data_IF_643779250571
#
_entry.id   IF_643779250571
#
_cell.length_a   1.000
_cell.length_b   1.000
_cell.length_c   1.000
_cell.angle_alpha   90.00
_cell.angle_beta   90.00
_cell.angle_gamma   90.00
#
_symmetry.space_group_name_H-M   'P 1'
#
loop_
_entity.id
_entity.type
_entity.pdbx_description
1 polymer ?
#
# COMPACT_ATOMS: atom_id res chain seq x y z
N UNK A 1 10.57 7.54 17.22
CA UNK A 1 10.68 5.83 17.49
C UNK A 1 12.04 4.98 16.76
N UNK A 2 12.85 4.39 17.09
CA UNK A 2 14.20 4.20 16.29
C UNK A 2 13.34 2.66 15.28
N UNK A 3 13.61 2.45 14.37
CA UNK A 3 13.29 1.05 13.64
C UNK A 3 13.87 -0.09 14.43
N UNK A 4 13.24 -1.19 14.75
CA UNK A 4 13.82 -2.15 15.73
C UNK A 4 14.76 -3.02 14.44
N UNK A 5 14.11 -2.56 12.96
CA UNK A 5 15.23 -3.19 12.13
C UNK A 5 15.16 -2.38 10.66
N UNK A 6 17.05 -1.53 10.39
CA UNK A 6 16.63 -0.96 9.45
C UNK A 6 16.24 -1.51 8.27
N UNK A 7 16.51 -3.03 8.03
CA UNK A 7 16.46 -3.86 6.64
C UNK A 7 14.60 -3.79 6.64
N UNK A 8 13.72 -4.17 7.75
CA UNK A 8 12.78 -4.07 7.60
C UNK A 8 11.48 -2.77 7.37
N UNK A 9 12.37 -1.71 7.94
CA UNK A 9 12.07 0.27 7.59
C UNK A 9 12.10 0.09 5.87
N UNK A 10 13.31 -0.18 5.61
CA UNK A 10 13.74 0.02 4.16
C UNK A 10 12.86 -0.89 3.13
N UNK A 11 12.74 -2.21 3.29
CA UNK A 11 12.25 -2.61 2.62
C UNK A 11 10.11 -2.39 2.65
N UNK A 12 10.05 -2.25 3.55
CA UNK A 12 8.29 -1.34 4.02
C UNK A 12 8.63 -0.38 2.79
N UNK A 13 9.25 1.18 2.60
CA UNK A 13 9.32 2.07 2.05
C UNK A 13 9.23 1.04 0.30
N UNK A 14 10.19 0.56 0.16
CA UNK A 14 10.02 -0.65 -1.08
C UNK A 14 9.07 -0.69 -1.76
N UNK A 15 8.51 -1.68 -0.67
CA UNK A 15 6.84 -2.38 -1.13
C UNK A 15 5.87 -0.76 -1.10
N UNK A 16 5.43 -0.19 -0.17
CA UNK A 16 5.07 1.21 -0.37
C UNK A 16 5.17 1.85 -1.18
N UNK A 17 6.58 2.69 -1.60
CA UNK A 17 6.47 3.40 -2.47
C UNK A 17 6.27 2.27 -4.21
N UNK A 18 6.31 1.28 -4.58
CA UNK A 18 6.14 0.70 -5.64
C UNK A 18 4.38 0.34 -5.65
N UNK A 19 3.48 -0.07 -4.57
CA UNK A 19 2.67 0.17 -4.35
C UNK A 19 1.40 0.79 -4.18
N UNK A 20 2.13 1.83 -3.74
CA UNK A 20 1.35 3.57 -4.05
C UNK A 20 1.39 3.76 -5.23
N UNK A 21 2.87 3.34 -6.39
CA UNK A 21 2.62 3.91 -7.68
C UNK A 21 1.91 2.92 -8.16
N UNK A 22 1.39 2.05 -7.85
CA UNK A 22 0.70 1.02 -8.74
C UNK A 22 -0.80 1.44 -8.53
N UNK A 23 -1.55 2.03 -7.30
CA UNK A 23 -2.40 2.85 -7.07
C UNK A 23 -2.54 4.03 -8.17
N UNK A 24 -1.40 4.81 -7.64
CA UNK A 24 -1.50 6.05 -9.12
C UNK A 24 -1.86 5.15 -10.17
N UNK A 25 -1.38 4.60 -10.47
CA UNK A 25 -1.83 4.01 -12.08
C UNK A 25 -3.00 3.60 -12.37
N UNK A 26 -3.38 3.32 -11.31
CA UNK A 26 -5.25 2.81 -11.17
C UNK A 26 -5.89 4.24 -11.51
N UNK A 27 -5.50 5.45 -10.56
CA UNK A 27 -5.78 6.59 -10.52
C UNK A 27 -6.21 7.15 -12.32
N UNK A 28 -5.15 6.63 -12.85
CA UNK A 28 -5.45 7.22 -14.25
C UNK A 28 -6.56 6.49 -15.13
N UNK A 29 -7.56 5.96 -14.41
CA UNK A 29 -8.82 5.74 -14.86
C UNK A 29 -10.00 7.34 -15.31
N UNK A 30 -9.73 7.36 -16.24
CA UNK A 30 -10.38 8.94 -16.37
C UNK A 30 -10.20 10.08 -15.44
N UNK A 31 -9.06 10.14 -15.36
CA UNK A 31 -9.11 11.74 -14.51
C UNK A 31 -9.15 12.64 -15.33
N UNK A 32 -9.79 13.64 -14.03
CA UNK A 32 -9.48 14.91 -14.55
C UNK A 32 -8.65 15.53 -15.33
N UNK A 33 -8.17 16.73 -16.79
CA UNK A 33 -7.19 16.63 -17.33
C UNK A 33 -5.95 17.03 -16.02
N UNK A 34 -6.17 17.85 -15.60
CA UNK A 34 -4.90 18.44 -13.94
C UNK A 34 -4.65 17.21 -13.41
N UNK A 35 -5.05 16.63 -12.85
CA UNK A 35 -4.86 15.31 -12.11
C UNK A 35 -4.19 14.61 -13.05
N UNK A 36 -4.03 14.55 -14.37
CA UNK A 36 -3.17 13.30 -14.91
C UNK A 36 -1.33 13.53 -14.50
N UNK A 37 -0.85 14.68 -14.67
CA UNK A 37 0.10 15.29 -14.25
C UNK A 37 0.99 15.06 -12.66
N UNK A 38 0.04 15.25 -12.20
CA UNK A 38 -0.15 15.55 -10.59
C UNK A 38 0.02 13.62 -9.77
N UNK A 39 -0.57 12.92 -11.00
CA UNK A 39 -1.05 11.24 -10.70
C UNK A 39 0.83 10.51 -11.44
N UNK A 40 1.17 11.13 -12.61
CA UNK A 40 2.19 10.91 -12.82
C UNK A 40 3.59 11.27 -11.61
N UNK A 41 3.42 12.49 -11.24
CA UNK A 41 4.70 12.63 -9.98
C UNK A 41 4.29 11.75 -8.44
N UNK A 42 2.95 11.43 -8.76
CA UNK A 42 3.02 10.57 -7.49
C UNK A 42 3.82 9.38 -7.38
N UNK A 43 3.28 8.92 -8.96
CA UNK A 43 4.08 7.27 -9.24
C UNK A 43 5.73 7.60 -9.28
N UNK A 44 5.93 8.09 -9.88
CA UNK A 44 7.56 8.94 -9.70
C UNK A 44 8.14 8.93 -8.53
N UNK A 45 7.41 9.69 -7.91
CA UNK A 45 8.16 10.05 -5.95
C UNK A 45 7.78 8.35 -5.72
N UNK A 46 6.71 7.78 -5.88
CA UNK A 46 6.65 6.50 -5.21
C UNK A 46 7.86 5.13 -5.93
N UNK A 47 8.27 5.16 -7.45
CA UNK A 47 9.55 4.95 -7.37
C UNK A 47 10.83 5.46 -7.00
N UNK A 48 10.90 6.53 -6.73
CA UNK A 48 11.86 6.88 -6.06
C UNK A 48 11.95 6.36 -4.56
N UNK A 49 11.30 6.49 -4.27
CA UNK A 49 10.99 5.85 -2.22
C UNK A 49 11.17 4.79 -2.39
N UNK A 50 10.83 3.74 -3.64
CA UNK A 50 11.12 2.28 -3.81
C UNK A 50 12.44 2.08 -3.81
N UNK A 51 12.84 2.55 -4.74
CA UNK A 51 14.16 2.36 -5.56
C UNK A 51 15.49 2.64 -4.48
N UNK A 52 15.18 4.01 -3.52
CA UNK A 52 16.31 4.58 -2.20
C UNK A 52 15.72 3.47 -0.97
N UNK A 53 14.48 3.13 -0.59
CA UNK A 53 14.81 1.72 -0.14
C UNK A 53 15.52 0.62 -0.23
N UNK A 54 15.33 -0.22 -1.53
CA UNK A 54 15.49 -0.77 -2.23
C UNK A 54 17.44 -0.76 -1.94
N UNK A 55 17.78 0.23 -2.39
CA UNK A 55 19.27 0.44 -2.06
C UNK A 55 19.92 0.42 -0.41
N UNK A 56 19.06 0.79 0.17
CA UNK A 56 19.48 0.83 1.88
C UNK A 56 18.91 -0.87 1.73
N UNK A 57 18.20 -1.59 1.63
CA UNK A 57 17.88 -2.88 2.28
C UNK A 57 19.06 -3.61 1.39
N UNK A 58 19.43 -3.32 0.28
CA UNK A 58 20.59 -4.40 -0.26
C UNK A 58 21.68 -4.16 0.81
N UNK A 59 22.57 -2.59 0.76
CA UNK A 59 23.68 -2.52 1.53
C UNK A 59 23.21 -2.94 2.87
N UNK A 60 22.60 -3.27 3.65
CA UNK A 60 22.24 -3.99 4.46
C UNK A 60 21.44 -5.32 4.90
N UNK A 61 21.46 -5.93 4.15
CA UNK A 61 20.95 -7.12 3.65
C UNK A 61 21.13 -8.29 5.02
N UNK A 62 22.39 -7.95 5.45
CA UNK A 62 22.47 -8.93 6.54
C UNK A 62 22.25 -8.36 7.74
N UNK A 63 21.59 -7.58 7.89
CA UNK A 63 21.19 -6.69 8.97
C UNK A 63 19.82 -7.51 9.38
N UNK A 64 19.49 -7.45 10.55
CA UNK A 64 18.19 -8.24 11.59
C UNK A 64 17.45 -8.04 11.17
N UNK A 65 15.90 -8.75 11.28
CA UNK A 65 14.87 -8.94 10.32
C UNK A 65 13.29 -9.02 11.83
N UNK A 66 12.28 -8.73 11.70
CA UNK A 66 10.96 -9.60 11.93
C UNK A 66 10.71 -10.90 11.26
N UNK A 67 11.44 -10.95 10.08
CA UNK A 67 11.29 -12.41 9.24
C UNK A 67 11.67 -13.61 9.41
N UNK A 68 11.75 -14.40 10.37
CA UNK A 68 12.47 -15.65 10.67
C UNK A 68 11.90 -16.90 10.24
N UNK A 69 12.27 -18.13 10.38
CA UNK A 69 11.89 -19.19 10.06
C UNK A 69 10.59 -19.36 11.07
N UNK A 70 10.31 -19.12 11.81
CA UNK A 70 8.79 -18.74 12.47
C UNK A 70 7.82 -18.11 12.09
N UNK A 71 8.29 -16.81 11.52
CA UNK A 71 7.43 -15.67 11.60
C UNK A 71 7.45 -15.95 9.63
N UNK A 72 8.28 -15.99 8.71
CA UNK A 72 8.26 -16.13 7.35
C UNK A 72 6.84 -17.01 7.16
N UNK A 73 6.87 -18.48 7.14
CA UNK A 73 5.33 -19.04 6.65
C UNK A 73 4.18 -18.43 7.27
N UNK A 74 3.88 -17.55 8.36
CA UNK A 74 3.01 -16.83 9.04
C UNK A 74 2.44 -16.10 8.20
N UNK A 75 4.07 -15.25 7.90
CA UNK A 75 3.64 -13.91 6.72
C UNK A 75 3.12 -14.22 5.18
N UNK A 76 3.16 -15.63 4.99
CA UNK A 76 2.71 -16.34 3.44
C UNK A 76 1.72 -16.85 3.82
N UNK A 77 1.36 -17.40 4.76
CA UNK A 77 -0.27 -17.49 4.90
C UNK A 77 -1.69 -15.97 5.08
N UNK A 78 -0.59 -15.51 6.01
CA UNK A 78 -1.44 -13.85 6.17
C UNK A 78 -1.88 -13.14 4.13
N UNK A 79 -0.55 -12.80 3.58
CA UNK A 79 -0.58 -12.95 2.39
C UNK A 79 -1.29 -13.33 1.46
N UNK A 80 -1.04 -14.82 1.76
CA UNK A 80 -2.08 -15.65 0.78
C UNK A 80 -3.20 -15.81 0.85
N UNK A 81 -4.22 -15.18 2.01
CA UNK A 81 -5.38 -15.01 2.47
C UNK A 81 -6.14 -13.54 1.92
N UNK A 82 -5.54 -12.73 1.97
CA UNK A 82 -5.03 -11.48 1.46
C UNK A 82 -5.49 -11.40 0.16
N UNK A 83 -4.60 -11.84 -0.68
CA UNK A 83 -4.77 -12.35 -2.32
C UNK A 83 -5.82 -12.84 -2.65
N UNK A 84 -6.55 -13.96 -1.94
CA UNK A 84 -7.85 -14.68 -2.21
C UNK A 84 -8.57 -13.84 -1.66
N UNK A 85 -8.88 -13.33 -0.81
CA UNK A 85 -10.04 -12.24 -0.34
C UNK A 85 -10.01 -11.11 -1.31
N UNK A 86 -9.07 -10.36 -2.09
CA UNK A 86 -9.25 -9.48 -3.35
C UNK A 86 -9.23 -10.46 -4.39
N UNK A 87 -9.07 -11.51 -4.48
CA UNK A 87 -9.72 -11.85 -6.04
C UNK A 87 -10.53 -12.34 -6.07
N UNK A 88 -11.39 -13.28 -4.90
CA UNK A 88 -12.64 -13.65 -5.02
C UNK A 88 -13.87 -12.40 -4.64
N UNK A 89 -13.30 -11.46 -4.37
CA UNK A 89 -14.12 -9.98 -4.20
C UNK A 89 -14.46 -10.14 -5.92
N UNK A 90 -13.26 -9.70 -6.06
CA UNK A 90 -12.90 -9.23 -7.34
C UNK A 90 -13.71 -9.69 -8.94
N UNK A 91 -13.69 -11.49 -8.47
CA UNK A 91 -14.40 -11.88 -8.97
C UNK A 91 -15.74 -12.07 -8.75
N UNK A 92 -16.11 -11.71 -7.68
CA UNK A 92 -18.07 -11.62 -7.97
C UNK A 92 -18.46 -10.24 -8.35
N UNK A 93 -17.40 -9.44 -7.82
CA UNK A 93 -17.97 -8.01 -8.64
C UNK A 93 -17.93 -8.08 -9.70
N UNK A 94 -17.10 -8.32 -11.13
CA UNK A 94 -17.42 -8.79 -11.94
C UNK A 94 -18.67 -9.48 -12.79
N UNK A 95 -18.88 -10.77 -11.65
CA UNK A 95 -20.08 -11.42 -12.01
C UNK A 95 -21.33 -10.61 -11.91
N UNK A 96 -21.09 -9.83 -10.89
CA UNK A 96 -22.38 -8.65 -10.96
C UNK A 96 -22.39 -7.98 -11.68
N UNK A 97 -21.90 -7.04 -12.18
CA UNK A 97 -21.70 -6.52 -13.63
C UNK A 97 -21.14 -5.11 -12.87
N UNK A 98 -20.43 -5.07 -11.57
CA UNK A 98 -20.45 -4.33 -10.89
C UNK A 98 -18.34 -4.18 -10.69
N UNK A 99 -18.08 -4.47 -11.59
CA UNK A 99 -16.21 -4.30 -11.96
C UNK A 99 -16.14 -2.89 -12.00
N UNK A 100 -16.59 -1.78 -12.28
CA UNK A 100 -16.34 -0.20 -11.28
C UNK A 100 -15.49 -0.59 -10.05
N UNK A 101 -15.86 -1.65 -9.06
CA UNK A 101 -15.93 -1.01 -7.58
C UNK A 101 -14.84 -2.44 -7.36
N UNK A 102 -14.00 -3.06 -8.40
CA UNK A 102 -12.74 -3.64 -7.78
C UNK A 102 -11.81 -2.69 -7.31
N UNK A 103 -11.63 -1.92 -7.53
CA UNK A 103 -10.50 -1.06 -7.29
C UNK A 103 -11.06 -0.58 -5.50
N UNK A 104 -11.89 -0.19 -5.16
CA UNK A 104 -12.37 0.30 -3.91
C UNK A 104 -12.25 -1.18 -3.06
N UNK A 105 -12.44 -2.02 -3.63
CA UNK A 105 -12.31 -3.47 -3.07
C UNK A 105 -11.26 -3.93 -2.66
N UNK A 106 -10.40 -3.79 -3.51
CA UNK A 106 -9.01 -4.35 -3.22
C UNK A 106 -8.12 -3.48 -2.22
N UNK A 107 -8.76 -1.65 -2.62
CA UNK A 107 -7.96 -1.26 -1.70
C UNK A 107 -8.32 -1.70 0.11
N UNK A 108 -10.09 -1.96 0.19
CA UNK A 108 -10.15 -2.29 1.59
C UNK A 108 -9.45 -3.51 2.29
N UNK A 109 -9.32 -4.47 1.14
CA UNK A 109 -8.84 -5.83 1.42
C UNK A 109 -7.03 -5.64 1.73
N UNK A 110 -5.99 -4.50 1.19
CA UNK A 110 -5.01 -4.64 1.80
C UNK A 110 -4.87 -3.64 2.87
N UNK A 111 -6.56 -2.21 3.47
CA UNK A 111 -5.91 -1.54 4.57
C UNK A 111 -6.40 -2.74 5.85
N UNK A 112 -7.21 -4.30 5.77
CA UNK A 112 -7.23 -4.35 6.22
C UNK A 112 -6.36 -5.99 6.54
N UNK A 113 -5.40 -6.20 5.29
CA UNK A 113 -4.43 -7.33 5.35
C UNK A 113 -3.13 -6.45 6.46
N UNK A 114 -3.13 -5.66 6.91
CA UNK A 114 -1.71 -4.33 7.37
C UNK A 114 -2.13 -4.80 8.96
N UNK A 115 -3.33 -5.24 9.28
CA UNK A 115 -3.81 -5.30 10.64
C UNK A 115 -2.96 -6.89 11.45
N UNK A 116 -2.90 -7.80 10.46
CA UNK A 116 -2.68 -8.89 11.19
C UNK A 116 -0.99 -9.19 10.99
N UNK A 117 -0.40 -8.48 10.21
CA UNK A 117 1.18 -7.44 9.72
C UNK A 117 1.59 -6.97 10.74
N UNK A 118 0.96 -6.38 11.35
CA UNK A 118 1.94 -5.10 12.13
C UNK A 118 2.40 -5.92 13.20
N UNK A 119 1.28 -7.06 13.78
CA UNK A 119 1.87 -7.36 15.25
C UNK A 119 3.10 -8.52 14.76
N UNK A 120 2.83 -9.01 13.79
CA UNK A 120 3.87 -10.26 13.16
C UNK A 120 5.10 -9.33 12.72
N UNK A 121 5.31 -7.87 12.05
CA UNK A 121 6.65 -7.50 11.78
C UNK A 121 6.70 -6.93 12.78
N UNK A 122 6.06 -6.61 14.11
CA UNK A 122 6.73 -6.13 15.08
C UNK A 122 6.78 -4.03 14.62
N UNK A 123 5.88 -3.85 14.13
CA UNK A 123 5.78 -2.92 13.26
C UNK A 123 4.73 -1.90 13.34
N UNK A 124 4.26 -0.89 14.67
CA UNK A 124 2.77 -0.16 15.27
C UNK A 124 2.49 0.94 14.51
N UNK A 125 3.64 1.39 13.50
CA UNK A 125 2.94 2.52 12.82
C UNK A 125 2.42 1.73 11.35
N UNK A 126 2.41 0.57 11.21
CA UNK A 126 1.94 -0.43 10.25
C UNK A 126 0.28 -0.56 10.60
N UNK A 127 0.07 -0.29 11.75
CA UNK A 127 -1.55 -0.27 12.30
C UNK A 127 -2.29 1.35 11.72
N UNK A 128 -1.80 2.50 11.59
CA UNK A 128 -1.79 3.81 11.76
C UNK A 128 -1.94 3.51 10.00
N UNK A 129 -1.26 2.85 9.25
CA UNK A 129 -1.71 2.89 7.62
C UNK A 129 -2.14 1.58 7.78
N UNK A 130 -3.09 0.89 8.47
CA UNK A 130 -3.79 -0.27 8.10
C UNK A 130 -5.72 0.33 8.34
N UNK A 131 -5.50 1.17 9.30
CA UNK A 131 -6.34 2.15 9.37
C UNK A 131 -6.73 3.40 8.82
N UNK A 132 -5.76 4.05 8.10
CA UNK A 132 -5.93 5.01 7.31
C UNK A 132 -6.25 4.50 5.65
N UNK A 133 -5.65 3.43 5.40
CA UNK A 133 -6.11 3.00 3.94
C UNK A 133 -7.67 2.23 4.13
N UNK A 134 -8.18 1.57 5.11
CA UNK A 134 -8.98 0.88 5.45
C UNK A 134 -9.93 1.97 5.47
N UNK A 135 -10.15 3.00 6.19
CA UNK A 135 -10.99 4.22 5.88
C UNK A 135 -11.12 5.14 4.64
N UNK A 136 -10.15 5.17 4.08
CA UNK A 136 -9.51 5.45 2.85
C UNK A 136 -10.43 5.15 1.83
N UNK A 137 -10.43 3.96 1.58
CA UNK A 137 -11.09 2.60 0.54
C UNK A 137 -12.96 2.99 1.01
N UNK A 138 -13.07 3.13 2.15
CA UNK A 138 -14.20 3.13 2.55
C UNK A 138 -14.74 4.90 1.85
N UNK A 139 -14.23 5.54 2.37
CA UNK A 139 -14.53 6.79 1.76
C UNK A 139 -14.33 7.03 0.39
N UNK A 140 -12.73 6.62 0.02
CA UNK A 140 -13.41 6.42 -1.53
C UNK A 140 -14.55 6.10 -2.42
N UNK A 141 -14.96 4.76 -2.11
CA UNK A 141 -16.11 4.46 -2.41
C UNK A 141 -17.36 5.05 -2.71
N UNK A 142 -17.11 5.92 -1.56
CA UNK A 142 -18.86 6.81 -1.07
C UNK A 142 -18.60 8.16 -1.19
N UNK A 143 -17.28 8.48 -1.68
CA UNK A 143 -17.06 10.06 -2.53
C UNK A 143 -17.36 9.55 -3.83
N UNK A 144 -16.93 8.56 -4.70
CA UNK A 144 -17.06 8.14 -6.31
C UNK A 144 -18.54 7.75 -6.03
N UNK A 145 -19.44 7.36 -5.50
CA UNK A 145 -20.91 6.91 -4.96
C UNK A 145 -21.53 8.56 -5.48
N UNK A 146 -20.95 9.65 -4.57
CA UNK A 146 -21.89 10.59 -4.12
C UNK A 146 -21.59 11.54 -5.52
N UNK A 147 -20.19 11.89 -5.96
CA UNK A 147 -19.86 12.47 -6.96
C UNK A 147 -20.11 12.23 -8.40
N UNK A 148 -20.33 10.67 -8.43
CA UNK A 148 -20.69 10.15 -9.62
C UNK A 148 -18.90 10.16 -10.53
N UNK A 149 -17.81 10.00 -9.89
CA UNK A 149 -16.56 9.58 -10.24
C UNK A 149 -16.44 8.27 -10.49
N UNK A 150 -15.14 8.10 -11.33
CA UNK A 150 -14.54 6.80 -11.31
C UNK A 150 -13.96 6.40 -10.19
N UNK A 151 -14.72 5.04 -9.80
CA UNK A 151 -14.21 4.88 -8.19
C UNK A 151 -12.74 4.59 -8.65
N UNK A 152 -11.87 3.82 -9.28
CA UNK A 152 -10.59 3.21 -9.91
C UNK A 152 -9.66 4.66 -9.31
N UNK A 153 -10.33 5.97 -10.53
CA UNK A 153 -9.90 7.24 -9.50
C UNK A 153 -9.54 7.71 -8.35
N UNK A 154 -10.41 7.59 -7.58
CA UNK A 154 -10.78 8.07 -6.60
C UNK A 154 -9.96 7.40 -5.16
N UNK A 155 -10.07 6.02 -5.44
CA UNK A 155 -9.36 4.94 -4.65
C UNK A 155 -8.39 4.97 -5.09
N UNK A 156 -7.70 5.15 -6.04
CA UNK A 156 -6.04 5.34 -6.39
C UNK A 156 -4.97 6.67 -6.09
N UNK A 157 -6.12 8.02 -5.92
CA UNK A 157 -5.32 9.05 -5.55
C UNK A 157 -5.45 8.67 -3.89
N UNK A 158 -6.27 8.13 -3.31
CA UNK A 158 -6.62 8.13 -1.62
C UNK A 158 -5.17 7.42 -1.34
N UNK A 159 -5.67 5.71 -1.67
CA UNK A 159 -4.69 5.13 -1.28
C UNK A 159 -3.16 5.28 -1.66
N UNK A 160 -3.01 5.65 -3.07
CA UNK A 160 -1.47 6.26 -3.65
C UNK A 160 -0.99 7.16 -2.74
N UNK A 161 -1.86 8.11 -2.41
CA UNK A 161 -1.45 8.84 -1.37
C UNK A 161 -0.43 8.50 -0.05
N UNK A 162 -1.58 7.62 0.69
CA UNK A 162 -1.40 7.15 1.97
C UNK A 162 -0.59 6.06 2.23
N UNK A 163 0.03 5.39 1.16
CA UNK A 163 0.70 4.42 0.75
C UNK A 163 2.05 5.17 0.93
N UNK A 164 2.53 5.92 -0.29
CA UNK A 164 3.11 7.37 -0.62
C UNK A 164 3.66 7.82 0.43
N UNK A 165 3.13 8.58 1.37
CA UNK A 165 3.45 8.85 2.90
C UNK A 165 4.24 7.86 3.91
N UNK A 166 3.32 7.17 3.70
CA UNK A 166 3.83 5.32 4.84
C UNK A 166 5.27 5.25 4.06
N UNK A 167 5.46 5.30 2.86
CA UNK A 167 6.66 4.81 2.37
C UNK A 167 7.69 5.59 2.47
N UNK A 168 7.32 6.83 2.49
CA UNK A 168 8.17 8.30 3.08
C UNK A 168 9.06 8.30 4.09
N UNK A 169 8.05 7.61 4.95
CA UNK A 169 8.10 7.77 6.43
C UNK A 169 8.72 6.88 7.19
N UNK A 170 8.52 5.36 6.02
CA UNK A 170 9.09 4.39 6.80
C UNK A 170 10.77 4.46 5.91
N UNK A 171 11.20 5.32 4.19
CA UNK A 171 12.43 5.53 3.96
C UNK A 171 13.29 6.58 5.32
N UNK A 172 12.33 7.62 5.74
CA UNK A 172 13.56 8.48 6.53
C UNK A 172 13.57 7.80 8.23
N UNK A 173 12.67 6.69 8.48
CA UNK A 173 13.55 6.34 9.72
C UNK A 173 14.04 5.30 9.33
N UNK A 174 14.36 4.60 8.14
CA UNK A 174 15.47 4.14 7.28
C UNK A 174 16.81 4.63 7.84
N UNK A 175 16.77 5.68 7.05
CA UNK A 175 17.97 7.29 6.97
C UNK A 175 18.15 7.27 8.11
N UNK A 176 17.09 7.81 9.55
CA UNK A 176 17.42 8.38 10.40
C UNK A 176 17.80 6.75 10.97
N UNK A 177 18.06 6.25 11.13
CA UNK A 177 18.33 5.10 11.53
C UNK A 177 19.75 4.64 11.56
N UNK A 178 20.58 5.69 10.90
CA UNK A 178 22.47 5.71 10.21
C UNK A 178 22.76 6.65 10.95
#
# INVERSE_FOLDING_TARGET
>A
MKAEFLRDAAMTAVIFGFVGMGWFGWAQEAPPKRMQKWLGIGSGIGIAIALAGGLIAWRNWDAGTAIDAETGPRFGIIVGIEFGLAGLGAVLLIWRKLGAWIAPWIAFVVGVHFYPLAPLLKEPMLHVTATLVTLGSLLAAWIAWKRKLTPSYVTGVITGSLLGLSGAVALATALLAY
#
